data_IF_315380566552
#
_entry.id   IF_315380566552
#
_cell.length_a   1.000
_cell.length_b   1.000
_cell.length_c   1.000
_cell.angle_alpha   90.00
_cell.angle_beta   90.00
_cell.angle_gamma   90.00
#
_symmetry.space_group_name_H-M   'P 1'
#
loop_
_entity.id
_entity.type
_entity.pdbx_description
1 polymer ?
#
# COMPACT_ATOMS: atom_id res chain seq x y z
N UNK A 1 -18.53 50.41 23.93
CA UNK A 1 -18.70 49.10 23.93
C UNK A 1 -18.64 48.34 22.61
N UNK A 2 -18.24 47.57 22.08
CA UNK A 2 -18.39 46.21 20.88
C UNK A 2 -17.78 47.06 19.99
N UNK A 3 -16.39 45.89 19.36
CA UNK A 3 -16.58 44.80 18.97
C UNK A 3 -15.72 44.67 17.99
N UNK A 4 -14.40 43.50 18.47
CA UNK A 4 -13.54 42.89 17.43
C UNK A 4 -14.52 42.07 16.03
N UNK A 5 -13.44 42.49 15.17
CA UNK A 5 -13.42 41.68 14.04
C UNK A 5 -11.85 41.24 13.60
N UNK A 6 -11.77 39.68 13.84
CA UNK A 6 -10.77 38.64 13.24
C UNK A 6 -10.82 37.97 12.04
N UNK A 7 -10.18 37.15 11.00
CA UNK A 7 -10.87 36.65 10.01
C UNK A 7 -10.43 37.50 9.02
N UNK A 8 -9.59 36.93 8.04
CA UNK A 8 -8.55 35.74 7.89
C UNK A 8 -7.64 36.38 6.37
N UNK A 9 -6.29 36.10 6.67
CA UNK A 9 -5.56 36.44 5.22
C UNK A 9 -5.66 35.78 4.76
N UNK A 10 -6.48 35.21 3.21
CA UNK A 10 -6.19 34.03 2.66
C UNK A 10 -4.94 34.24 1.78
N UNK A 11 -3.81 33.55 2.43
CA UNK A 11 -2.45 32.97 1.68
C UNK A 11 -2.52 31.93 0.29
N UNK A 12 -2.93 32.57 -0.53
CA UNK A 12 -2.79 31.39 -1.90
C UNK A 12 -1.48 31.23 -2.04
N UNK A 13 -1.82 29.57 -2.20
CA UNK A 13 -0.93 28.07 -2.13
C UNK A 13 0.19 28.47 -3.34
N UNK A 14 1.51 29.31 -2.78
CA UNK A 14 2.72 28.81 -3.54
C UNK A 14 3.02 27.24 -3.31
N UNK A 15 2.35 27.17 -4.82
CA UNK A 15 2.93 25.70 -4.91
C UNK A 15 4.43 25.87 -4.81
N UNK A 16 5.17 24.98 -3.60
CA UNK A 16 6.78 25.27 -3.89
C UNK A 16 7.31 23.55 -4.89
N UNK A 17 7.52 24.76 -6.03
CA UNK A 17 8.69 23.82 -6.89
C UNK A 17 9.56 23.12 -5.81
N UNK A 18 10.09 22.17 -5.85
CA UNK A 18 11.13 21.91 -4.40
C UNK A 18 12.47 21.56 -5.72
N UNK A 19 12.86 22.21 -5.10
CA UNK A 19 14.45 22.81 -5.81
C UNK A 19 15.67 21.69 -5.12
N UNK A 20 15.95 20.52 -6.12
CA UNK A 20 17.27 19.96 -5.58
C UNK A 20 18.77 20.88 -5.45
N UNK A 21 19.35 19.91 -4.60
CA UNK A 21 21.05 20.56 -4.72
C UNK A 21 21.90 19.31 -3.85
N UNK A 22 23.16 19.86 -3.61
CA UNK A 22 23.94 19.18 -2.35
C UNK A 22 24.96 19.98 -1.31
N UNK A 23 25.98 19.22 -0.89
CA UNK A 23 26.61 20.13 0.21
C UNK A 23 28.09 20.33 -0.80
N UNK A 24 28.45 21.56 -0.98
CA UNK A 24 29.62 22.43 -2.07
C UNK A 24 30.80 22.48 -1.01
N UNK A 25 31.70 22.37 -2.07
CA UNK A 25 33.16 22.53 -1.25
C UNK A 25 34.15 23.15 -2.17
N UNK A 26 35.28 23.13 -2.43
CA UNK A 26 35.92 24.17 -3.10
C UNK A 26 37.47 23.80 -2.88
N UNK A 27 38.49 23.70 -3.98
CA UNK A 27 40.03 23.51 -2.95
C UNK A 27 40.46 24.61 -3.08
N UNK A 28 40.69 24.19 -1.72
CA UNK A 28 42.01 25.18 -0.22
C UNK A 28 43.29 25.55 -1.09
N UNK A 29 44.23 24.81 -1.46
CA UNK A 29 45.36 24.47 -1.91
C UNK A 29 45.91 24.80 -2.77
N UNK A 30 45.36 25.11 -3.74
CA UNK A 30 45.48 25.78 -5.52
C UNK A 30 44.25 25.58 -6.50
N UNK A 31 45.03 26.14 -7.74
CA UNK A 31 44.16 26.08 -8.91
C UNK A 31 44.65 25.07 -9.98
N UNK A 32 43.61 23.81 -10.87
CA UNK A 32 44.04 22.94 -11.16
C UNK A 32 43.51 22.43 -12.86
N UNK A 33 44.03 22.06 -13.02
CA UNK A 33 43.91 21.62 -14.71
C UNK A 33 42.04 20.95 -14.50
N UNK A 34 41.41 20.43 -15.30
CA UNK A 34 39.90 20.50 -15.19
C UNK A 34 40.07 18.86 -14.86
N UNK A 35 40.55 18.49 -15.32
CA UNK A 35 41.08 16.36 -14.81
C UNK A 35 41.80 16.80 -13.57
N UNK A 36 42.61 17.41 -12.64
CA UNK A 36 43.00 17.21 -11.86
C UNK A 36 42.08 17.73 -11.06
N UNK A 37 41.38 19.21 -11.23
CA UNK A 37 40.15 19.13 -10.61
C UNK A 37 38.95 18.20 -10.09
N UNK A 38 39.00 17.36 -11.16
CA UNK A 38 37.77 16.11 -10.82
C UNK A 38 38.69 15.11 -9.71
N UNK A 39 39.93 15.11 -10.09
CA UNK A 39 40.52 13.95 -9.41
C UNK A 39 40.53 14.34 -7.83
N UNK A 40 40.93 15.78 -8.03
CA UNK A 40 40.76 16.37 -6.40
C UNK A 40 38.77 16.13 -5.94
N UNK A 41 38.18 16.52 -6.41
CA UNK A 41 36.73 16.13 -5.81
C UNK A 41 36.43 14.64 -5.69
N UNK A 42 36.99 14.00 -6.59
CA UNK A 42 36.89 12.67 -6.35
C UNK A 42 37.18 12.08 -5.42
N UNK A 43 38.23 11.95 -5.14
CA UNK A 43 39.27 11.82 -4.15
C UNK A 43 38.96 12.35 -2.47
N UNK A 44 38.39 13.34 -2.28
CA UNK A 44 37.85 14.18 -1.37
C UNK A 44 36.56 13.92 -0.44
N UNK A 45 35.60 14.24 -1.73
CA UNK A 45 33.82 14.62 -2.01
C UNK A 45 33.14 13.05 -2.39
N UNK A 46 32.25 14.04 -3.51
CA UNK A 46 31.45 12.64 -4.25
C UNK A 46 31.63 12.88 -5.89
N UNK A 47 31.99 14.13 -6.51
CA UNK A 47 32.39 14.05 -8.09
C UNK A 47 32.57 16.05 -7.94
N UNK A 48 32.91 16.32 -8.85
CA UNK A 48 32.56 18.27 -9.18
C UNK A 48 30.99 18.11 -9.59
N UNK A 49 30.64 19.26 -9.21
CA UNK A 49 29.21 20.20 -8.95
C UNK A 49 28.34 19.89 -10.35
N UNK A 50 27.37 18.87 -10.09
CA UNK A 50 26.27 18.92 -11.16
C UNK A 50 24.94 19.98 -10.58
N UNK A 51 25.06 20.86 -11.30
CA UNK A 51 24.08 21.96 -11.14
C UNK A 51 22.26 21.63 -11.59
N UNK A 52 21.08 21.58 -11.03
CA UNK A 52 20.53 21.44 -11.54
C UNK A 52 19.68 22.53 -11.78
N UNK A 53 19.43 23.66 -11.23
CA UNK A 53 19.07 24.68 -11.48
C UNK A 53 19.14 26.07 -11.12
N UNK A 54 18.43 26.77 -11.72
CA UNK A 54 18.66 28.46 -11.04
C UNK A 54 18.82 28.48 -10.09
N UNK A 55 18.21 28.20 -8.95
CA UNK A 55 18.51 28.38 -7.31
C UNK A 55 19.45 27.91 -6.95
N UNK A 56 19.92 26.67 -7.20
CA UNK A 56 21.57 26.08 -6.48
C UNK A 56 22.58 27.48 -7.56
N UNK A 57 22.81 27.93 -8.46
CA UNK A 57 23.43 29.07 -9.39
C UNK A 57 23.48 30.59 -8.18
N UNK A 58 22.26 30.76 -7.90
CA UNK A 58 22.04 31.42 -7.22
C UNK A 58 22.57 31.67 -5.30
N UNK A 59 22.47 30.56 -5.04
CA UNK A 59 23.27 30.35 -3.70
C UNK A 59 24.79 29.99 -3.77
N UNK A 60 25.19 29.00 -4.83
CA UNK A 60 26.96 28.90 -5.11
C UNK A 60 27.18 30.41 -5.32
N UNK A 61 26.91 31.37 -6.34
CA UNK A 61 27.35 32.53 -6.15
C UNK A 61 26.94 33.58 -4.98
N UNK A 62 26.33 33.69 -3.75
CA UNK A 62 26.28 33.96 -2.88
C UNK A 62 27.38 33.35 -1.62
N UNK A 63 27.11 32.38 -1.93
CA UNK A 63 27.84 31.40 -1.12
C UNK A 63 29.64 31.33 -0.70
N UNK A 64 29.94 31.30 -2.66
CA UNK A 64 31.33 30.84 -2.73
C UNK A 64 32.13 32.48 -2.49
N UNK A 65 33.40 32.29 -2.56
CA UNK A 65 34.06 33.27 -2.66
C UNK A 65 34.63 33.94 -3.82
N UNK A 66 34.87 35.19 -3.71
CA UNK A 66 35.49 35.89 -5.54
C UNK A 66 36.98 34.73 -5.59
N UNK A 67 37.38 34.38 -7.22
CA UNK A 67 38.51 34.21 -7.23
C UNK A 67 38.89 34.48 -8.34
N UNK A 68 39.74 34.78 -9.05
CA UNK A 68 40.35 35.34 -9.80
C UNK A 68 40.65 34.62 -11.28
N UNK A 69 40.31 33.17 -11.09
CA UNK A 69 40.66 32.17 -12.14
C UNK A 69 39.16 31.68 -12.37
N UNK A 70 38.36 31.64 -11.17
CA UNK A 70 37.28 31.14 -11.14
C UNK A 70 37.09 29.60 -10.63
N UNK A 71 36.28 29.02 -10.83
CA UNK A 71 35.83 27.80 -10.76
C UNK A 71 35.49 26.66 -11.94
N UNK A 72 36.19 25.68 -11.78
CA UNK A 72 35.79 24.53 -12.76
C UNK A 72 34.20 23.83 -12.11
N UNK A 73 33.79 23.68 -12.97
CA UNK A 73 32.47 22.51 -12.61
C UNK A 73 32.18 21.51 -13.45
N UNK A 74 31.16 20.35 -13.47
CA UNK A 74 31.28 18.87 -13.52
C UNK A 74 30.37 18.82 -15.12
N UNK A 75 30.51 19.94 -15.74
CA UNK A 75 30.21 20.08 -16.95
C UNK A 75 31.16 20.01 -18.00
N UNK A 76 30.86 19.07 -18.97
CA UNK A 76 32.02 18.54 -20.29
C UNK A 76 31.36 18.08 -21.01
N UNK A 77 31.73 18.87 -22.60
CA UNK A 77 31.26 18.44 -23.93
C UNK A 77 31.78 16.80 -24.16
N UNK A 78 30.93 15.80 -24.37
CA UNK A 78 31.09 14.55 -24.27
C UNK A 78 30.21 13.94 -25.99
N UNK A 79 30.59 13.82 -26.64
CA UNK A 79 30.51 13.41 -28.12
C UNK A 79 29.55 14.36 -28.70
N UNK A 80 29.55 16.10 -28.23
CA UNK A 80 28.58 16.81 -29.06
C UNK A 80 27.65 17.31 -28.20
N UNK A 81 27.53 16.33 -26.73
CA UNK A 81 26.42 17.04 -25.97
C UNK A 81 27.08 17.47 -24.19
N UNK A 82 26.80 18.75 -23.63
CA UNK A 82 27.15 18.74 -22.52
C UNK A 82 26.62 17.92 -21.69
N UNK A 83 27.25 17.16 -20.97
CA UNK A 83 27.38 16.21 -19.66
C UNK A 83 27.52 16.76 -18.10
N UNK A 84 26.71 16.23 -17.10
CA UNK A 84 27.66 16.57 -16.42
C UNK A 84 28.55 15.41 -15.71
N UNK A 85 29.38 15.53 -15.35
CA UNK A 85 30.30 14.04 -16.03
C UNK A 85 30.03 13.16 -14.32
N UNK A 86 29.30 13.91 -13.02
CA UNK A 86 29.35 12.86 -11.65
C UNK A 86 28.05 12.46 -11.91
N UNK A 87 26.79 12.59 -12.67
CA UNK A 87 25.88 12.36 -12.84
C UNK A 87 25.56 11.36 -13.58
N UNK A 88 26.09 11.69 -15.16
CA UNK A 88 26.32 11.07 -16.37
C UNK A 88 24.56 11.52 -16.86
N UNK A 89 24.41 12.84 -16.62
CA UNK A 89 22.80 13.03 -16.68
C UNK A 89 23.27 14.31 -18.14
N UNK A 90 22.59 14.39 -19.53
CA UNK A 90 22.70 15.30 -20.22
C UNK A 90 22.06 16.90 -19.63
N UNK A 91 22.66 17.77 -20.22
CA UNK A 91 22.26 19.38 -19.36
C UNK A 91 20.73 19.54 -20.38
N UNK A 92 20.00 19.97 -18.83
CA UNK A 92 18.79 20.64 -18.92
C UNK A 92 18.14 21.93 -19.73
N UNK A 93 17.31 22.13 -20.35
CA UNK A 93 17.23 23.39 -20.57
C UNK A 93 17.19 24.59 -19.55
N UNK A 94 16.27 23.62 -18.05
CA UNK A 94 16.26 24.40 -17.21
C UNK A 94 17.38 25.04 -16.17
N UNK A 95 18.29 24.29 -16.53
CA UNK A 95 19.57 24.16 -15.66
C UNK A 95 20.72 24.92 -16.31
N UNK A 96 20.54 25.35 -17.82
CA UNK A 96 21.24 25.62 -19.02
C UNK A 96 21.64 27.56 -17.99
N UNK A 97 22.74 27.91 -18.30
CA UNK A 97 23.18 28.76 -18.02
C UNK A 97 24.13 29.77 -18.14
N UNK A 98 24.88 29.75 -19.48
CA UNK A 98 25.84 29.99 -20.15
C UNK A 98 25.76 32.06 -20.26
N UNK A 99 26.83 32.09 -20.31
CA UNK A 99 27.03 33.85 -20.48
C UNK A 99 26.23 34.04 -22.04
N UNK A 100 26.28 35.35 -22.12
CA UNK A 100 26.01 35.80 -23.18
C UNK A 100 26.99 35.98 -24.14
N UNK A 101 26.62 35.01 -25.79
CA UNK A 101 27.77 34.39 -26.42
C UNK A 101 28.71 34.03 -25.77
N UNK A 102 28.60 32.66 -25.00
CA UNK A 102 28.43 31.24 -25.21
C UNK A 102 27.73 30.50 -25.38
N UNK A 103 28.03 29.00 -25.53
CA UNK A 103 29.75 28.42 -25.46
C UNK A 103 29.98 28.74 -26.63
N UNK A 104 31.31 29.23 -27.09
CA UNK A 104 31.92 30.01 -28.36
C UNK A 104 32.68 28.92 -28.91
N UNK A 105 33.24 28.21 -28.28
CA UNK A 105 34.01 26.63 -28.99
C UNK A 105 35.21 27.44 -29.19
N UNK A 106 36.03 28.70 -28.73
CA UNK A 106 36.91 29.50 -29.22
C UNK A 106 38.48 28.32 -29.54
N UNK A 107 38.65 28.14 -30.77
CA UNK A 107 40.30 27.45 -30.91
C UNK A 107 39.86 25.96 -30.78
N UNK A 108 38.50 25.52 -31.35
CA UNK A 108 37.78 23.98 -31.28
C UNK A 108 38.14 23.32 -30.10
N UNK A 109 39.13 23.78 -28.92
CA UNK A 109 39.55 23.16 -27.46
C UNK A 109 38.90 23.12 -26.51
N UNK A 110 37.43 24.46 -26.49
CA UNK A 110 37.08 24.78 -25.37
C UNK A 110 35.87 23.27 -24.55
N UNK A 111 36.43 22.30 -24.28
CA UNK A 111 35.56 20.84 -24.00
C UNK A 111 34.89 21.22 -22.19
N UNK A 112 35.79 21.83 -21.85
CA UNK A 112 35.21 22.00 -19.70
C UNK A 112 34.55 23.58 -19.44
N UNK A 113 34.19 23.53 -18.68
CA UNK A 113 33.46 24.59 -18.19
C UNK A 113 33.32 25.16 -16.60
N UNK A 114 33.94 26.51 -17.34
CA UNK A 114 33.25 27.34 -15.51
C UNK A 114 32.65 28.10 -15.08
N UNK A 115 32.69 28.18 -14.08
CA UNK A 115 31.21 29.34 -13.21
C UNK A 115 31.81 30.83 -12.78
N UNK A 116 31.22 31.89 -13.12
CA UNK A 116 31.39 33.56 -12.97
C UNK A 116 31.00 33.64 -11.74
N UNK A 117 31.66 32.79 -10.31
CA UNK A 117 31.25 33.26 -9.18
C UNK A 117 31.85 34.91 -8.69
N UNK A 118 30.87 35.40 -8.58
CA UNK A 118 30.60 36.52 -8.22
C UNK A 118 31.73 37.91 -8.75
N UNK A 119 31.36 37.41 -10.24
CA UNK A 119 32.10 38.52 -11.66
C UNK A 119 30.91 39.37 -10.98
N UNK A 120 31.38 40.86 -11.31
CA UNK A 120 30.84 42.20 -11.13
C UNK A 120 29.40 41.97 -12.27
N UNK A 121 29.73 41.47 -13.78
CA UNK A 121 29.20 41.30 -14.69
C UNK A 121 28.71 39.58 -15.13
N UNK A 122 27.30 39.38 -15.23
CA UNK A 122 27.34 37.81 -15.62
C UNK A 122 27.57 37.07 -14.58
N UNK A 123 27.55 37.64 -13.08
CA UNK A 123 27.72 36.26 -11.96
C UNK A 123 26.79 35.21 -12.00
N UNK A 124 27.14 34.27 -11.62
CA UNK A 124 27.27 32.86 -12.05
C UNK A 124 27.05 32.43 -13.06
N UNK A 125 27.28 33.09 -14.16
CA UNK A 125 27.21 32.49 -15.65
C UNK A 125 27.89 31.39 -15.99
N UNK A 126 28.07 30.93 -17.08
CA UNK A 126 29.08 30.18 -17.46
C UNK A 126 30.11 29.98 -18.61
N UNK A 127 31.08 29.75 -18.61
CA UNK A 127 31.88 29.92 -20.14
C UNK A 127 32.53 28.74 -20.42
N UNK A 128 32.57 28.20 -21.69
CA UNK A 128 33.75 27.01 -22.16
C UNK A 128 35.19 27.90 -22.11
N UNK A 129 36.08 26.81 -22.06
CA UNK A 129 37.42 27.10 -21.00
C UNK A 129 37.99 25.71 -21.78
N UNK A 130 39.85 25.86 -22.27
CA UNK A 130 40.57 24.68 -22.79
C UNK A 130 40.39 23.99 -21.01
N UNK A 131 40.41 22.75 -21.05
CA UNK A 131 40.85 21.89 -19.94
C UNK A 131 41.90 22.43 -19.35
N UNK A 132 42.67 22.08 -19.77
CA UNK A 132 44.40 22.91 -19.05
C UNK A 132 44.59 24.34 -18.66
N UNK A 133 43.68 24.95 -18.36
CA UNK A 133 43.68 26.32 -17.88
C UNK A 133 43.75 25.87 -16.17
N UNK A 134 44.24 26.86 -15.37
CA UNK A 134 43.91 26.20 -14.00
C UNK A 134 43.27 26.95 -13.33
N UNK A 135 42.01 26.33 -12.75
CA UNK A 135 41.24 27.07 -11.58
C UNK A 135 40.97 26.35 -10.38
N UNK A 136 40.11 27.11 -9.41
CA UNK A 136 39.46 26.15 -8.27
C UNK A 136 38.83 24.90 -8.59
N UNK A 137 38.24 24.09 -7.98
CA UNK A 137 38.02 22.67 -7.97
C UNK A 137 36.22 23.01 -7.33
N UNK A 138 35.22 23.15 -8.24
CA UNK A 138 34.12 23.17 -7.11
C UNK A 138 33.39 21.87 -7.36
N UNK A 139 33.32 21.06 -6.08
CA UNK A 139 33.04 19.88 -5.54
C UNK A 139 31.67 19.88 -4.98
N UNK A 140 30.72 18.89 -4.86
CA UNK A 140 29.53 18.46 -3.99
C UNK A 140 30.11 16.99 -3.24
N UNK A 141 28.94 17.06 -2.13
CA UNK A 141 29.31 16.07 -1.09
C UNK A 141 27.70 15.12 -1.40
N UNK A 142 27.68 14.51 -1.85
CA UNK A 142 26.26 13.36 -1.62
C UNK A 142 25.04 13.53 -0.70
N UNK A 143 24.58 13.88 -0.17
CA UNK A 143 23.41 13.77 1.07
C UNK A 143 22.73 12.47 0.82
N UNK A 144 22.64 11.67 0.38
CA UNK A 144 22.36 10.63 -0.03
C UNK A 144 22.92 9.42 0.09
N UNK A 145 21.95 8.91 1.12
CA UNK A 145 23.35 7.68 1.40
C UNK A 145 21.95 6.36 1.06
N UNK A 146 23.04 4.95 0.95
CA UNK A 146 22.10 3.83 0.77
C UNK A 146 20.66 3.78 1.61
N UNK A 147 21.48 4.59 2.54
CA UNK A 147 19.89 4.17 3.65
C UNK A 147 19.04 5.30 4.45
N UNK A 148 19.19 6.21 3.53
CA UNK A 148 19.19 8.03 4.02
C UNK A 148 17.22 8.10 4.15
N UNK A 149 16.32 6.84 3.30
CA UNK A 149 15.09 6.60 3.03
C UNK A 149 14.96 5.69 3.59
N UNK A 150 15.25 4.76 4.08
CA UNK A 150 14.91 3.42 4.91
C UNK A 150 15.01 2.19 3.85
N UNK A 151 15.00 2.77 2.53
CA UNK A 151 15.22 1.85 1.36
C UNK A 151 13.74 1.91 1.30
N UNK A 152 13.15 2.56 1.67
CA UNK A 152 11.12 2.70 1.43
C UNK A 152 10.77 4.14 0.51
N UNK A 153 11.59 4.52 0.25
CA UNK A 153 11.59 5.80 -0.61
C UNK A 153 12.91 6.35 -1.44
N UNK A 154 12.41 6.82 -1.91
CA UNK A 154 13.61 7.79 -3.09
C UNK A 154 14.32 8.42 -2.55
N UNK A 155 15.34 8.66 -2.57
CA UNK A 155 16.34 9.93 -1.89
C UNK A 155 16.43 10.70 -2.71
N UNK A 156 15.85 12.04 -3.01
CA UNK A 156 16.41 13.19 -3.59
C UNK A 156 16.81 14.33 -2.99
N UNK A 157 18.09 14.45 -3.40
CA UNK A 157 19.16 15.34 -2.97
C UNK A 157 18.62 17.21 -3.04
N UNK A 158 18.82 17.89 -1.75
CA UNK A 158 18.49 19.03 -1.54
C UNK A 158 19.69 20.21 -1.54
N UNK A 159 19.06 21.39 -1.30
CA UNK A 159 20.41 22.54 -0.94
C UNK A 159 21.25 21.97 0.70
N UNK A 160 22.40 21.53 0.63
CA UNK A 160 22.69 21.42 1.80
C UNK A 160 22.00 19.94 2.79
N UNK A 161 21.39 19.25 2.12
CA UNK A 161 20.91 18.05 2.78
C UNK A 161 20.14 17.40 1.46
N UNK A 162 19.60 16.19 2.19
CA UNK A 162 17.96 15.48 1.48
C UNK A 162 16.68 15.83 1.61
N UNK A 163 15.79 15.22 1.05
CA UNK A 163 14.79 14.40 1.40
C UNK A 163 14.12 13.42 0.77
N UNK A 164 13.11 13.31 1.47
CA UNK A 164 12.78 11.00 1.07
C UNK A 164 11.28 11.27 0.27
N UNK A 165 11.11 10.80 -0.84
CA UNK A 165 9.83 10.69 -1.33
C UNK A 165 9.48 8.86 -1.48
N UNK A 166 8.78 8.93 -0.25
CA UNK A 166 8.42 7.38 0.19
C UNK A 166 7.34 7.01 -0.56
N UNK A 167 7.98 5.37 -0.87
CA UNK A 167 7.00 4.32 -1.52
C UNK A 167 5.33 4.60 -0.93
N UNK A 168 4.29 4.00 -1.36
CA UNK A 168 2.73 3.59 -0.97
C UNK A 168 3.31 3.07 0.22
N UNK A 169 2.73 3.00 1.32
CA UNK A 169 2.56 2.58 2.45
C UNK A 169 3.70 3.06 3.51
N UNK A 170 4.21 3.92 3.35
CA UNK A 170 5.28 4.87 4.14
C UNK A 170 5.11 6.17 4.14
N UNK A 171 5.90 6.33 5.61
CA UNK A 171 5.54 8.07 5.46
C UNK A 171 6.85 8.27 7.06
N UNK A 172 7.05 9.83 7.13
CA UNK A 172 7.68 10.12 7.87
C UNK A 172 9.33 11.04 7.10
N UNK A 173 10.23 11.69 7.51
CA UNK A 173 10.73 12.13 6.86
C UNK A 173 12.03 11.24 6.22
N UNK A 174 12.02 10.09 6.54
CA UNK A 174 12.74 9.07 6.23
C UNK A 174 12.50 7.90 5.99
N UNK A 175 10.65 7.87 5.75
CA UNK A 175 10.50 6.85 5.42
C UNK A 175 9.97 5.88 6.36
N UNK A 176 10.56 6.14 7.30
CA UNK A 176 10.84 4.92 8.43
C UNK A 176 9.79 4.65 9.39
N UNK A 177 8.42 5.41 8.95
CA UNK A 177 7.53 4.70 9.69
C UNK A 177 6.15 4.01 8.32
N UNK A 178 5.67 3.36 8.69
CA UNK A 178 4.65 2.38 8.35
C UNK A 178 3.27 2.41 8.66
N UNK A 179 2.40 2.85 7.98
CA UNK A 179 0.89 2.85 7.74
C UNK A 179 0.85 1.40 8.31
N UNK A 180 -0.62 1.77 9.23
CA UNK A 180 -1.19 1.10 10.18
C UNK A 180 -2.55 1.15 9.90
N UNK A 181 -3.34 0.27 9.39
CA UNK A 181 -4.81 -0.39 9.75
C UNK A 181 -5.33 -0.69 10.87
N UNK A 182 -6.37 -0.13 11.11
CA UNK A 182 -7.16 -0.66 12.17
C UNK A 182 -7.12 -2.09 12.46
N UNK A 183 -6.78 -2.31 14.08
CA UNK A 183 -6.54 -3.98 14.63
C UNK A 183 -8.01 -4.57 14.03
N UNK A 184 -8.19 -6.05 13.64
CA UNK A 184 -9.44 -6.74 13.25
C UNK A 184 -9.52 -7.44 14.46
N UNK A 185 -10.56 -7.39 15.22
CA UNK A 185 -10.93 -8.57 16.12
C UNK A 185 -12.70 -9.09 15.72
N UNK A 186 -12.61 -10.03 14.61
CA UNK A 186 -13.77 -10.67 14.33
C UNK A 186 -14.38 -11.74 15.14
N UNK A 187 -15.64 -11.20 15.00
CA UNK A 187 -16.63 -12.53 16.29
C UNK A 187 -16.60 -13.53 15.27
N UNK A 188 -16.36 -14.67 15.83
CA UNK A 188 -16.81 -16.29 15.32
C UNK A 188 -16.54 -16.32 13.95
N UNK A 189 -14.91 -15.89 13.55
CA UNK A 189 -14.28 -15.97 12.39
C UNK A 189 -12.75 -16.58 13.08
N UNK A 190 -12.25 -17.89 12.49
CA UNK A 190 -11.19 -17.70 11.67
C UNK A 190 -10.48 -16.86 11.40
N UNK A 191 -9.77 -16.21 11.51
CA UNK A 191 -8.57 -15.50 11.22
C UNK A 191 -7.30 -15.38 10.94
N UNK A 192 -6.48 -16.03 9.66
CA UNK A 192 -5.14 -16.04 10.13
C UNK A 192 -4.05 -14.83 8.92
N UNK A 193 -3.27 -14.14 9.76
CA UNK A 193 -2.60 -13.08 9.11
C UNK A 193 -1.13 -13.43 9.10
N UNK A 194 -0.87 -12.17 8.24
CA UNK A 194 0.82 -12.14 7.96
C UNK A 194 0.78 -10.70 7.74
N UNK A 195 2.08 -10.16 8.75
CA UNK A 195 2.39 -8.81 8.90
C UNK A 195 3.82 -8.79 8.41
N UNK A 196 3.99 -8.78 7.09
CA UNK A 196 5.44 -8.30 6.78
C UNK A 196 6.01 -7.36 7.14
N UNK A 197 5.59 -5.76 7.72
CA UNK A 197 5.97 -5.03 8.30
C UNK A 197 5.74 -4.47 9.32
N UNK A 198 5.07 -5.28 10.63
CA UNK A 198 4.37 -5.30 11.62
C UNK A 198 3.00 -5.74 11.74
N UNK A 199 2.44 -5.69 13.28
CA UNK A 199 1.44 -6.26 13.35
C UNK A 199 0.05 -4.83 12.62
N UNK A 200 -0.52 -5.36 11.65
CA UNK A 200 -1.99 -4.69 10.83
C UNK A 200 -1.21 -3.53 10.40
N UNK A 201 -0.23 -3.65 9.55
CA UNK A 201 0.69 -2.90 8.70
C UNK A 201 0.52 -2.99 7.25
N UNK A 202 0.30 -1.90 7.05
CA UNK A 202 0.50 -1.89 5.33
C UNK A 202 1.54 -3.82 4.82
N UNK A 203 0.13 -3.78 3.61
CA UNK A 203 0.50 -5.14 3.21
C UNK A 203 0.32 -5.90 4.08
N UNK A 204 -0.09 -6.25 5.33
CA UNK A 204 -0.36 -7.10 6.13
C UNK A 204 -1.86 -7.72 5.43
N UNK A 205 -1.79 -8.98 5.20
CA UNK A 205 -2.91 -9.73 4.93
C UNK A 205 -3.76 -10.85 5.93
N UNK A 206 -5.00 -10.48 5.61
CA UNK A 206 -5.81 -11.66 6.73
C UNK A 206 -6.47 -12.50 5.72
N UNK A 207 -6.30 -14.03 6.07
CA UNK A 207 -7.51 -14.61 5.33
C UNK A 207 -8.27 -15.08 6.41
N UNK A 208 -9.48 -14.98 6.47
CA UNK A 208 -10.65 -15.80 6.81
C UNK A 208 -11.87 -16.95 6.54
N UNK A 209 -11.87 -17.29 7.49
CA UNK A 209 -12.56 -19.05 7.80
C UNK A 209 -13.46 -19.14 8.38
N UNK A 210 -14.83 -19.99 8.25
CA UNK A 210 -15.86 -20.37 9.14
C UNK A 210 -15.48 -21.63 9.61
N UNK A 211 -16.02 -21.65 10.67
CA UNK A 211 -16.37 -22.94 11.40
C UNK A 211 -17.20 -23.97 10.50
N UNK A 212 -17.35 -25.34 10.39
CA UNK A 212 -18.19 -26.23 9.92
C UNK A 212 -19.50 -25.74 10.14
N UNK A 213 -20.33 -25.60 8.73
CA UNK A 213 -21.84 -25.79 9.24
C UNK A 213 -22.00 -23.99 9.26
N UNK A 214 -21.17 -23.27 9.02
CA UNK A 214 -21.50 -21.50 8.24
C UNK A 214 -20.88 -21.26 6.95
N UNK A 215 -21.24 -20.47 6.54
CA UNK A 215 -20.61 -19.73 4.94
C UNK A 215 -20.12 -18.55 5.30
N UNK A 216 -19.08 -17.91 4.46
CA UNK A 216 -18.77 -16.60 4.63
C UNK A 216 -19.49 -15.96 3.83
N UNK A 217 -20.07 -14.87 4.48
CA UNK A 217 -20.31 -13.64 3.71
C UNK A 217 -19.64 -12.45 3.62
N UNK A 218 -18.83 -11.93 2.37
CA UNK A 218 -18.06 -10.71 2.26
C UNK A 218 -16.63 -11.34 2.16
N UNK A 219 -15.68 -10.35 1.99
CA UNK A 219 -14.22 -10.99 1.19
C UNK A 219 -13.40 -12.11 2.04
N UNK A 220 -13.07 -13.20 1.43
CA UNK A 220 -12.37 -13.99 1.63
C UNK A 220 -10.45 -13.47 2.44
N UNK A 221 -9.95 -12.26 2.10
CA UNK A 221 -8.78 -11.80 2.24
C UNK A 221 -9.05 -10.72 2.59
N UNK A 222 -8.64 -9.79 3.13
CA UNK A 222 -8.19 -8.22 3.43
C UNK A 222 -6.86 -8.16 3.29
N UNK A 223 -6.56 -7.02 3.34
CA UNK A 223 -5.34 -6.72 2.85
C UNK A 223 -5.22 -4.85 3.09
N UNK A 224 -4.48 -4.68 4.05
CA UNK A 224 -3.84 -3.16 4.64
C UNK A 224 -3.71 -2.46 3.45
N UNK A 225 -4.57 -1.39 2.92
CA UNK A 225 -3.89 -0.57 1.93
C UNK A 225 -3.03 0.72 2.39
N UNK A 226 -2.46 1.39 1.48
CA UNK A 226 -1.34 2.82 1.59
C UNK A 226 -2.61 3.74 2.55
N UNK A 227 -3.83 3.67 2.19
CA UNK A 227 -4.82 4.34 2.84
C UNK A 227 -4.82 4.43 4.45
N UNK A 228 -4.43 3.66 4.71
CA UNK A 228 -4.76 3.11 6.03
C UNK A 228 -6.22 2.43 6.29
N UNK A 229 -6.84 2.13 5.24
CA UNK A 229 -7.92 1.79 5.04
C UNK A 229 -7.99 -0.32 4.50
N UNK A 230 -7.99 -1.16 5.17
CA UNK A 230 -8.43 -2.88 4.88
C UNK A 230 -9.42 -2.57 3.47
N UNK A 231 -9.02 -3.48 2.96
CA UNK A 231 -9.51 -3.54 1.13
C UNK A 231 -10.52 -4.07 1.36
N UNK A 232 -11.79 -4.11 1.87
CA UNK A 232 -12.63 -4.51 2.58
C UNK A 232 -13.14 -4.84 3.77
N UNK A 233 -14.20 -4.58 4.24
CA UNK A 233 -15.16 -4.80 5.75
C UNK A 233 -15.00 -6.30 6.17
N UNK A 234 -14.72 -6.54 7.24
CA UNK A 234 -14.48 -8.00 8.17
C UNK A 234 -15.88 -8.94 7.48
N UNK A 235 -15.32 -9.95 6.75
CA UNK A 235 -16.48 -11.14 6.42
C UNK A 235 -16.90 -11.89 7.66
N UNK A 236 -18.87 -11.74 7.73
CA UNK A 236 -19.03 -12.68 8.31
C UNK A 236 -19.76 -14.29 8.26
N UNK A 237 -19.82 -15.18 9.44
CA UNK A 237 -20.10 -16.32 9.05
C UNK A 237 -21.76 -16.58 9.57
N UNK A 238 -22.42 -17.05 8.19
CA UNK A 238 -24.16 -16.89 8.59
C UNK A 238 -24.04 -18.54 8.49
N UNK A 239 -25.04 -19.12 9.16
CA UNK A 239 -25.34 -20.71 9.25
C UNK A 239 -26.13 -20.90 8.30
N UNK A 240 -25.19 -22.38 7.31
CA UNK A 240 -25.84 -22.95 6.20
C UNK A 240 -27.35 -22.97 6.46
N UNK A 241 -28.36 -22.47 5.56
CA UNK A 241 -29.83 -22.48 5.40
C UNK A 241 -29.68 -23.92 4.50
N UNK A 242 -31.04 -24.70 5.15
CA UNK A 242 -31.30 -25.77 4.79
C UNK A 242 -32.92 -25.85 3.96
N UNK A 243 -33.48 -26.55 3.37
CA UNK A 243 -34.93 -26.41 2.29
C UNK A 243 -35.44 -26.60 3.33
N UNK A 244 -36.93 -25.47 3.91
CA UNK A 244 -38.11 -25.58 4.94
C UNK A 244 -38.59 -26.88 5.00
N UNK A 245 -38.99 -27.38 5.92
CA UNK A 245 -39.73 -28.50 6.19
C UNK A 245 -40.96 -27.85 6.48
N UNK A 246 -42.21 -28.97 6.68
CA UNK A 246 -43.40 -28.29 6.93
C UNK A 246 -43.83 -30.13 7.31
N UNK A 247 -44.94 -29.88 8.43
CA UNK A 247 -45.65 -30.92 9.11
C UNK A 247 -46.46 -32.25 7.75
N UNK A 248 -45.86 -33.23 7.86
CA UNK A 248 -46.55 -34.28 7.05
C UNK A 248 -47.88 -34.21 7.54
N UNK A 249 -48.71 -34.42 6.33
CA UNK A 249 -50.17 -34.81 5.74
C UNK A 249 -50.38 -35.49 7.20
N UNK A 250 -51.86 -35.43 8.05
CA UNK A 250 -52.18 -35.79 9.25
C UNK A 250 -51.17 -36.27 9.91
N UNK A 251 -50.02 -35.56 10.65
CA UNK A 251 -49.29 -35.50 11.17
C UNK A 251 -49.04 -33.84 12.05
N UNK A 252 -47.79 -33.60 12.42
CA UNK A 252 -47.61 -32.92 13.30
C UNK A 252 -45.76 -32.52 12.98
N UNK A 253 -44.78 -31.53 13.36
CA UNK A 253 -43.88 -31.13 13.36
C UNK A 253 -43.67 -29.97 14.45
N UNK A 254 -42.36 -30.27 15.02
CA UNK A 254 -41.90 -29.53 16.34
C UNK A 254 -39.85 -29.27 15.92
N UNK A 255 -39.92 -28.05 15.76
CA UNK A 255 -38.53 -27.70 15.25
C UNK A 255 -37.63 -27.05 16.36
N UNK A 256 -36.54 -27.31 16.48
CA UNK A 256 -35.72 -26.49 17.56
C UNK A 256 -34.56 -26.01 16.49
N UNK A 257 -34.66 -24.29 16.81
CA UNK A 257 -33.58 -23.57 15.69
C UNK A 257 -32.29 -23.17 16.36
N UNK A 258 -31.56 -23.76 16.56
CA UNK A 258 -30.31 -23.21 17.02
C UNK A 258 -29.66 -21.93 16.56
N UNK A 259 -29.47 -21.95 15.06
CA UNK A 259 -28.45 -20.61 14.60
C UNK A 259 -29.81 -20.18 13.75
N UNK A 260 -30.83 -20.40 13.40
CA UNK A 260 -31.54 -19.70 12.56
C UNK A 260 -32.59 -20.53 11.74
N UNK A 261 -33.84 -20.08 11.97
CA UNK A 261 -34.92 -21.45 11.16
C UNK A 261 -34.24 -21.98 9.98
N UNK A 262 -34.18 -23.11 10.43
CA UNK A 262 -34.20 -24.48 8.99
C UNK A 262 -32.44 -24.08 8.66
N UNK A 263 -32.04 -23.71 9.61
CA UNK A 263 -30.12 -23.83 9.47
C UNK A 263 -29.58 -24.89 10.01
N UNK A 264 -28.24 -25.07 9.80
CA UNK A 264 -27.13 -25.90 10.59
C UNK A 264 -27.83 -25.88 12.05
N UNK A 265 -28.05 -27.36 12.92
CA UNK A 265 -27.87 -27.61 13.67
C UNK A 265 -29.35 -27.57 13.98
N UNK A 266 -30.10 -27.31 13.51
CA UNK A 266 -32.05 -27.24 13.80
C UNK A 266 -32.06 -28.74 13.58
N UNK A 267 -32.58 -29.00 14.66
CA UNK A 267 -33.82 -30.51 14.40
C UNK A 267 -35.11 -30.16 14.69
N UNK A 268 -35.42 -31.21 14.27
CA UNK A 268 -37.42 -31.35 13.63
C UNK A 268 -37.99 -32.49 13.97
N UNK A 269 -38.68 -32.66 14.78
CA UNK A 269 -38.88 -34.34 15.17
C UNK A 269 -40.68 -34.05 14.79
N UNK A 270 -40.95 -35.34 14.09
CA UNK A 270 -42.03 -35.55 13.86
C UNK A 270 -43.27 -36.52 14.46
N UNK A 271 -44.33 -36.28 14.02
CA UNK A 271 -45.51 -37.11 15.29
C UNK A 271 -46.83 -37.13 14.36
N UNK A 272 -47.57 -38.41 14.27
CA UNK A 272 -48.66 -38.27 13.23
C UNK A 272 -50.05 -38.60 14.57
N UNK A 273 -51.15 -38.20 13.82
CA UNK A 273 -52.66 -38.20 14.79
C UNK A 273 -52.87 -39.18 14.84
N UNK A 274 -53.59 -39.54 15.79
CA UNK A 274 -54.37 -40.66 15.98
C UNK A 274 -55.13 -41.85 14.79
N UNK A 275 -54.59 -42.56 14.75
CA UNK A 275 -55.26 -43.72 13.78
C UNK A 275 -53.81 -43.45 12.76
N UNK A 276 -52.85 -43.21 12.67
CA UNK A 276 -52.11 -43.07 11.72
C UNK A 276 -50.49 -43.67 12.41
N UNK A 277 -50.17 -44.35 11.06
CA UNK A 277 -48.13 -44.72 12.18
C UNK A 277 -47.51 -43.58 11.60
N UNK A 278 -45.95 -43.25 12.12
CA UNK A 278 -45.24 -42.62 11.61
C UNK A 278 -44.18 -43.73 10.57
N UNK A 279 -44.21 -43.19 9.37
CA UNK A 279 -43.49 -43.99 7.83
C UNK A 279 -42.50 -43.45 7.79
N UNK A 280 -40.69 -44.09 8.33
CA UNK A 280 -39.45 -43.32 8.13
C UNK A 280 -38.57 -42.80 10.06
N UNK A 281 -37.82 -42.05 10.01
CA UNK A 281 -36.58 -41.84 11.05
C UNK A 281 -37.83 -40.80 11.49
N UNK A 282 -38.15 -40.87 13.26
CA UNK A 282 -39.28 -39.65 14.12
C UNK A 282 -38.22 -38.22 13.90
N UNK A 283 -37.09 -38.34 13.83
CA UNK A 283 -35.75 -36.79 13.90
C UNK A 283 -35.51 -36.50 13.07
N UNK A 284 -35.21 -35.34 12.28
CA UNK A 284 -34.29 -34.47 10.71
C UNK A 284 -33.68 -34.04 12.09
N UNK A 285 -32.33 -33.91 11.72
CA UNK A 285 -30.93 -33.36 11.67
C UNK A 285 -30.35 -31.98 10.66
N UNK A 286 -30.00 -31.07 11.09
CA UNK A 286 -29.27 -30.32 9.39
C UNK A 286 -28.36 -29.92 9.91
N UNK A 287 -26.72 -30.96 9.27
CA UNK A 287 -25.74 -30.96 9.18
C UNK A 287 -24.99 -30.30 7.97
N UNK A 288 -26.00 -29.09 7.61
CA UNK A 288 -25.45 -28.63 6.22
C UNK A 288 -27.00 -29.21 5.02
N UNK A 289 -27.55 -30.43 5.17
CA UNK A 289 -28.68 -30.87 4.92
C UNK A 289 -29.32 -31.56 5.45
N UNK A 290 -30.43 -31.85 5.33
CA UNK A 290 -31.61 -33.08 6.28
C UNK A 290 -30.88 -33.74 6.39
N UNK A 291 -30.94 -34.91 7.33
CA UNK A 291 -30.29 -36.59 7.50
C UNK A 291 -31.72 -37.24 6.81
N UNK A 292 -32.10 -37.79 5.69
CA UNK A 292 -32.61 -38.49 4.94
C UNK A 292 -33.75 -37.61 5.01
N UNK A 293 -35.22 -38.76 4.22
CA UNK A 293 -35.79 -38.00 3.61
C UNK A 293 -36.88 -37.84 4.57
N UNK A 294 -37.93 -36.76 4.01
CA UNK A 294 -39.21 -36.58 5.36
C UNK A 294 -39.71 -37.41 5.07
N UNK A 295 -40.47 -38.21 6.61
CA UNK A 295 -41.13 -39.22 7.08
C UNK A 295 -42.97 -38.62 6.62
N UNK A 296 -43.36 -39.67 6.33
CA UNK A 296 -44.82 -39.48 6.60
C UNK A 296 -45.71 -40.47 7.46
N UNK A 297 -47.02 -39.83 7.22
CA UNK A 297 -48.10 -40.96 7.92
C UNK A 297 -48.99 -41.31 7.16
N UNK A 298 -49.19 -42.87 7.84
CA UNK A 298 -49.75 -44.32 6.70
C UNK A 298 -50.87 -44.48 7.99
N UNK A 299 -52.32 -44.29 7.38
CA UNK A 299 -53.68 -45.19 8.04
C UNK A 299 -53.22 -46.40 9.03
N UNK A 300 -53.49 -46.76 10.20
CA UNK A 300 -53.49 -48.11 11.30
C UNK A 300 -54.77 -48.85 10.22
N UNK A 301 -54.85 -49.60 9.79
CA UNK A 301 -55.60 -50.59 9.41
C UNK A 301 -56.45 -51.68 10.53
N UNK A 302 -57.26 -51.53 11.06
CA UNK A 302 -57.45 -52.21 11.99
C UNK A 302 -57.77 -53.38 11.30
N UNK A 303 -57.11 -54.63 11.02
CA UNK A 303 -57.50 -55.86 11.31
C UNK A 303 -58.61 -56.29 11.87
N UNK A 304 -59.81 -55.69 11.66
CA UNK A 304 -60.76 -56.80 12.70
C UNK A 304 -61.03 -58.06 12.37
N UNK A 305 -60.27 -58.95 12.53
CA UNK A 305 -60.32 -60.47 13.00
C UNK A 305 -61.78 -60.66 13.16
N UNK A 306 -63.02 -61.29 12.30
CA UNK A 306 -64.18 -61.71 12.27
C UNK A 306 -64.15 -63.13 13.13
N UNK A 307 -63.91 -63.62 14.13
CA UNK A 307 -64.33 -64.32 14.77
C UNK A 307 -66.06 -64.85 14.73
N UNK A 308 -66.02 -66.04 13.54
CA UNK A 308 -66.91 -66.56 13.90
C UNK A 308 -67.64 -67.31 15.10
N UNK A 309 -68.40 -66.94 16.18
CA UNK A 309 -68.88 -68.09 17.06
C UNK A 309 -70.13 -69.34 16.33
N UNK A 310 -70.25 -69.94 15.85
CA UNK A 310 -71.08 -70.99 15.98
C UNK A 310 -72.04 -71.08 16.85
N UNK A 311 -73.34 -70.63 16.66
CA UNK A 311 -74.53 -70.64 17.79
C UNK A 311 -74.78 -72.59 18.40
N UNK A 312 -74.75 -72.72 19.50
CA UNK A 312 -75.68 -73.41 20.28
C UNK A 312 -77.25 -74.42 20.00
N UNK A 313 -77.50 -75.56 19.58
CA UNK A 313 -78.49 -75.32 19.48
C UNK A 313 -78.91 -77.01 20.59
N UNK A 314 -80.25 -76.96 21.03
CA UNK A 314 -80.25 -77.18 22.43
C UNK A 314 -81.12 -78.28 22.74
N UNK A 315 -80.87 -78.68 24.34
CA UNK A 315 -80.84 -79.98 25.40
C UNK A 315 -82.78 -80.21 25.08
N UNK A 316 -82.81 -81.81 24.68
CA UNK A 316 -84.38 -82.35 25.59
C UNK A 316 -84.18 -83.19 25.82
N UNK A 317 -84.73 -83.42 27.28
CA UNK A 317 -85.30 -84.09 28.02
C UNK A 317 -86.49 -84.77 28.04
N UNK A 318 -87.18 -85.51 28.33
CA UNK A 318 -87.03 -86.91 29.01
C UNK A 318 -88.45 -87.69 28.57
N UNK A 319 -88.07 -89.08 28.76
CA UNK A 319 -88.49 -90.17 29.37
C UNK A 319 -87.96 -90.95 29.44
#
# INVERSE_FOLDING_TARGET
MLGRGWHHCLGLCCLLCSVGAWTYHYSDKGDYMWEQARNYCQTFFTDMVAIQNQEEIQYLNRSLPYHKSYYWIGLRKLDGVWTWVGTRKALTKEAENWAQGEPNNRRSNQDCVEIYIRRPQQAGKWNDEPCTRRKKALCYLASCQPFSCSQRGECVETIGSYRCECYPGFHGPECEHVVQCAKLEPQGVSMYCSHPYGDFSYNSTCEFGCHEGFERRGAAVLRCLPSQEWSANTPTCTAITCPVLSAPAQGEMHCSHLHGEFTFGSTCAFSCQKGFALVGLQSRESTGSWTGNTPHCEGRVLSMGCSLEDPLDPVVSTV
#
